data_IF_917505396897
#
_entry.id   IF_917505396897
#
_cell.length_a   1.000
_cell.length_b   1.000
_cell.length_c   1.000
_cell.angle_alpha   90.00
_cell.angle_beta   90.00
_cell.angle_gamma   90.00
#
_symmetry.space_group_name_H-M   'P 1'
#
loop_
_entity.id
_entity.type
_entity.pdbx_description
1 polymer ?
#
# COMPACT_ATOMS: atom_id res chain seq x y z
N UNK A 1 15.21 -11.13 -9.14
CA UNK A 1 13.96 -10.63 -9.48
C UNK A 1 13.39 -9.92 -8.39
N UNK A 2 13.24 -8.59 -8.95
CA UNK A 2 12.22 -8.30 -7.89
C UNK A 2 10.91 -8.26 -8.09
N UNK A 3 10.22 -8.87 -7.21
CA UNK A 3 8.67 -9.00 -7.62
C UNK A 3 8.55 -8.80 -5.84
N UNK A 4 7.79 -7.14 -5.65
CA UNK A 4 7.23 -7.18 -4.12
C UNK A 4 6.05 -5.73 -4.31
N UNK A 5 5.19 -5.83 -3.24
CA UNK A 5 4.06 -5.16 -3.29
C UNK A 5 3.95 -4.46 -1.54
N UNK A 6 3.64 -2.92 -2.28
CA UNK A 6 3.39 -2.30 -0.97
C UNK A 6 1.85 -1.70 -0.85
N UNK A 7 1.20 -2.45 0.39
CA UNK A 7 -0.52 -2.05 0.63
C UNK A 7 -0.63 -1.07 2.01
N UNK A 8 -1.97 -0.72 1.26
CA UNK A 8 -2.92 0.02 2.58
C UNK A 8 -4.36 -0.55 2.58
N UNK A 9 -4.83 -0.86 3.63
CA UNK A 9 -6.52 -1.40 3.38
C UNK A 9 -6.78 -0.58 4.86
N UNK A 10 -8.54 -0.21 4.37
CA UNK A 10 -9.44 0.40 5.51
C UNK A 10 -10.74 0.10 5.09
N UNK A 11 -11.35 0.50 5.99
CA UNK A 11 -13.12 -0.10 6.17
C UNK A 11 -13.79 0.81 5.10
N UNK A 12 -15.05 1.03 4.89
CA UNK A 12 -15.96 2.30 4.54
C UNK A 12 -15.30 3.52 4.64
N UNK A 13 -15.48 4.10 3.78
CA UNK A 13 -14.76 5.99 3.88
C UNK A 13 -15.38 6.48 1.99
N UNK A 14 -16.63 7.14 2.44
CA UNK A 14 -17.08 7.53 1.58
C UNK A 14 -15.74 8.94 1.34
N UNK A 15 -15.54 8.87 -0.03
CA UNK A 15 -14.74 10.14 -0.52
C UNK A 15 -15.15 10.50 -2.00
N UNK A 16 -15.03 11.71 -2.19
CA UNK A 16 -15.58 11.67 -3.77
C UNK A 16 -14.44 11.54 -4.77
N UNK A 17 -14.70 12.27 -5.71
CA UNK A 17 -13.11 12.03 -6.97
C UNK A 17 -12.28 12.96 -7.36
N UNK A 18 -12.82 14.49 -6.49
CA UNK A 18 -11.63 15.00 -6.06
C UNK A 18 -10.96 14.97 -4.98
N UNK A 19 -11.68 14.68 -3.84
CA UNK A 19 -10.71 14.24 -2.88
C UNK A 19 -9.87 13.38 -3.05
N UNK A 20 -9.91 11.81 -3.71
CA UNK A 20 -9.45 10.68 -4.30
C UNK A 20 -8.00 11.13 -5.08
N UNK A 21 -8.75 12.05 -6.03
CA UNK A 21 -7.66 13.06 -6.72
C UNK A 21 -6.60 13.83 -5.67
N UNK A 22 -6.88 14.46 -5.06
CA UNK A 22 -6.11 14.88 -3.84
C UNK A 22 -5.03 14.09 -3.24
N UNK A 23 -5.84 12.89 -2.80
CA UNK A 23 -4.84 11.57 -2.08
C UNK A 23 -3.79 10.95 -2.89
N UNK A 24 -4.20 10.92 -4.45
CA UNK A 24 -3.49 10.37 -5.69
C UNK A 24 -2.20 11.18 -5.88
N UNK A 25 -2.35 12.22 -6.28
CA UNK A 25 -1.43 13.40 -6.59
C UNK A 25 -0.33 13.52 -4.92
N UNK A 26 -0.63 13.66 -3.72
CA UNK A 26 0.37 13.61 -2.56
C UNK A 26 0.54 12.35 -2.82
N UNK A 27 0.06 11.27 -2.69
CA UNK A 27 1.06 9.89 -2.78
C UNK A 27 1.80 9.70 -4.42
N UNK A 28 1.97 10.18 -5.26
CA UNK A 28 2.59 10.40 -6.85
C UNK A 28 4.02 11.41 -6.01
N UNK A 29 3.29 12.83 -5.74
CA UNK A 29 4.65 13.39 -5.38
C UNK A 29 5.68 12.46 -4.09
N UNK A 30 5.04 11.89 -3.24
CA UNK A 30 5.93 11.47 -1.76
C UNK A 30 6.80 10.43 -2.48
N UNK A 31 5.81 9.41 -3.58
CA UNK A 31 6.66 8.62 -3.94
C UNK A 31 8.00 8.78 -5.07
N UNK A 32 8.09 9.43 -5.89
CA UNK A 32 8.86 10.81 -6.24
C UNK A 32 9.70 10.92 -5.47
N UNK A 33 9.81 11.49 -4.28
CA UNK A 33 10.63 11.60 -3.14
C UNK A 33 11.29 10.10 -2.77
N UNK A 34 10.81 9.11 -2.97
CA UNK A 34 11.37 7.75 -2.87
C UNK A 34 12.45 7.42 -3.66
N UNK A 35 11.98 7.55 -5.27
CA UNK A 35 13.27 7.12 -6.24
C UNK A 35 12.51 8.08 -7.24
N UNK A 36 12.91 9.12 -7.96
CA UNK A 36 12.54 9.85 -8.89
C UNK A 36 12.54 9.09 -10.34
N UNK A 37 13.43 8.20 -10.32
CA UNK A 37 14.15 7.32 -11.45
C UNK A 37 12.54 6.53 -12.43
N UNK A 38 12.12 5.49 -10.70
CA UNK A 38 11.17 4.83 -10.91
C UNK A 38 9.94 5.31 -10.83
N UNK A 39 9.64 6.33 -10.10
CA UNK A 39 8.12 7.12 -9.69
C UNK A 39 7.38 8.03 -10.32
N UNK A 40 8.59 7.66 -11.91
CA UNK A 40 7.93 9.33 -12.30
C UNK A 40 6.87 9.14 -13.92
N UNK A 41 6.52 9.68 -14.57
CA UNK A 41 5.99 9.47 -15.92
C UNK A 41 4.96 8.50 -15.88
N UNK A 42 4.22 9.16 -15.13
CA UNK A 42 2.97 7.44 -14.62
C UNK A 42 1.80 7.52 -15.71
N UNK A 43 1.21 6.88 -16.35
CA UNK A 43 0.31 6.67 -17.35
C UNK A 43 -0.62 5.92 -17.17
N UNK A 44 -1.99 6.36 -17.77
CA UNK A 44 -3.07 6.02 -17.30
C UNK A 44 -3.35 3.94 -18.03
N UNK A 45 -4.07 3.76 -16.85
CA UNK A 45 -4.19 1.73 -17.94
C UNK A 45 -4.99 1.74 -18.97
N UNK A 46 -5.94 2.57 -19.12
CA UNK A 46 -6.89 2.44 -20.51
C UNK A 46 -6.35 2.21 -22.13
N UNK A 47 -4.94 2.43 -22.08
CA UNK A 47 -4.61 2.17 -23.44
C UNK A 47 -3.06 0.50 -22.67
N UNK A 48 -3.12 -0.28 -23.79
CA UNK A 48 -2.44 -1.08 -23.84
C UNK A 48 -0.58 -0.52 -24.50
N UNK A 49 0.40 -0.69 -23.57
CA UNK A 49 1.72 -0.55 -24.41
C UNK A 49 2.02 0.79 -24.20
N UNK A 50 2.98 1.68 -24.95
CA UNK A 50 3.85 2.58 -24.17
C UNK A 50 3.01 3.68 -25.03
N UNK A 51 2.09 3.58 -25.58
CA UNK A 51 1.46 4.71 -26.39
C UNK A 51 0.15 5.02 -25.46
N UNK A 52 -0.08 4.68 -23.69
CA UNK A 52 -1.18 4.98 -22.89
C UNK A 52 -0.70 6.43 -22.93
N UNK A 53 -2.08 6.84 -22.28
CA UNK A 53 -2.22 8.64 -22.19
C UNK A 53 -1.11 8.82 -20.83
N UNK A 54 -0.08 9.78 -20.81
CA UNK A 54 0.35 10.03 -19.65
C UNK A 54 -1.29 10.74 -18.08
N UNK A 55 -0.79 10.40 -17.34
CA UNK A 55 -1.77 10.99 -15.96
C UNK A 55 -1.93 12.19 -16.43
N UNK A 56 -3.08 12.87 -16.06
CA UNK A 56 -2.89 14.33 -15.36
C UNK A 56 -2.78 14.45 -14.03
N UNK A 57 -1.70 15.43 -13.53
CA UNK A 57 -0.64 15.58 -12.64
C UNK A 57 -1.36 16.69 -12.04
N UNK A 58 -3.24 16.93 -12.31
CA UNK A 58 -3.98 18.35 -11.75
C UNK A 58 -4.77 17.37 -11.15
N UNK A 59 -5.47 18.06 -10.08
CA UNK A 59 -6.75 17.61 -9.40
C UNK A 59 -7.93 17.50 -10.11
N UNK A 60 -7.96 18.23 -11.14
CA UNK A 60 -9.30 18.48 -12.35
C UNK A 60 -9.50 17.29 -13.08
N UNK A 61 -8.13 17.42 -13.81
CA UNK A 61 -7.88 16.12 -14.76
C UNK A 61 -8.05 14.64 -14.44
N UNK A 62 -7.36 14.28 -12.70
CA UNK A 62 -7.40 13.37 -11.86
C UNK A 62 -8.35 12.90 -11.85
N UNK A 63 -8.95 13.99 -11.07
CA UNK A 63 -10.76 13.09 -11.06
C UNK A 63 -11.66 13.51 -11.92
N UNK A 64 -11.73 13.41 -12.63
CA UNK A 64 -12.33 13.62 -14.03
C UNK A 64 -11.58 11.80 -14.97
N UNK A 65 -10.50 11.66 -14.68
CA UNK A 65 -9.78 10.57 -15.22
C UNK A 65 -10.32 8.95 -14.01
N UNK A 66 -10.61 9.52 -12.59
CA UNK A 66 -11.15 9.07 -11.56
C UNK A 66 -12.59 8.53 -12.35
N UNK A 67 -13.85 8.81 -12.67
CA UNK A 67 -15.09 9.41 -12.98
C UNK A 67 -14.90 8.43 -14.31
N UNK A 68 -14.21 8.47 -15.72
CA UNK A 68 -13.94 8.08 -16.93
C UNK A 68 -13.70 6.59 -16.35
N UNK A 69 -12.77 5.81 -15.31
CA UNK A 69 -12.65 4.48 -15.11
C UNK A 69 -13.57 3.87 -14.18
N UNK A 70 -14.56 4.43 -13.81
CA UNK A 70 -15.79 4.02 -12.92
C UNK A 70 -17.40 4.69 -13.59
N UNK A 71 -17.53 4.33 -14.65
CA UNK A 71 -18.71 5.06 -15.48
C UNK A 71 -20.05 5.24 -14.18
N UNK A 72 -20.55 3.99 -13.98
CA UNK A 72 -21.55 3.93 -12.45
C UNK A 72 -21.34 3.57 -11.48
N UNK A 73 -20.85 5.25 -10.54
CA UNK A 73 -20.17 4.64 -9.15
C UNK A 73 -21.76 4.58 -8.53
N UNK A 74 -22.64 4.97 -8.30
CA UNK A 74 -24.03 4.36 -7.52
C UNK A 74 -24.50 2.95 -8.05
N UNK A 75 -23.97 2.35 -9.07
CA UNK A 75 -24.16 1.11 -9.43
C UNK A 75 -23.40 0.35 -8.27
N UNK A 76 -22.13 0.65 -7.46
CA UNK A 76 -21.08 0.05 -7.38
C UNK A 76 -20.60 0.92 -5.59
N UNK A 77 -21.43 0.51 -4.68
CA UNK A 77 -20.82 0.74 -2.97
C UNK A 77 -19.17 0.43 -2.90
N UNK A 78 -18.87 -0.10 -3.80
CA UNK A 78 -17.64 -0.82 -3.51
C UNK A 78 -16.37 1.00 -3.81
N UNK A 79 -17.06 1.84 -4.25
CA UNK A 79 -16.08 3.05 -4.53
C UNK A 79 -15.38 2.86 -5.96
N UNK A 80 -14.71 3.93 -6.31
CA UNK A 80 -14.11 4.53 -7.31
C UNK A 80 -12.53 3.07 -7.84
N UNK A 81 -12.50 2.41 -8.88
CA UNK A 81 -11.48 1.56 -9.35
C UNK A 81 -10.12 2.73 -10.10
N UNK A 82 -9.33 2.73 -9.82
CA UNK A 82 -7.80 3.77 -10.73
C UNK A 82 -7.01 2.79 -10.75
N UNK A 83 -6.24 2.48 -11.44
CA UNK A 83 -4.87 2.60 -11.78
C UNK A 83 -4.13 3.13 -12.82
N UNK A 84 -2.67 3.20 -12.10
CA UNK A 84 -1.45 3.87 -12.91
C UNK A 84 -0.41 2.69 -13.34
N UNK A 85 0.37 3.00 -14.34
CA UNK A 85 1.45 2.77 -14.17
C UNK A 85 2.58 3.77 -14.35
N UNK A 86 4.29 2.70 -14.63
CA UNK A 86 5.13 3.76 -15.03
C UNK A 86 6.01 2.37 -15.60
N UNK A 87 6.94 2.89 -16.37
CA UNK A 87 7.76 1.82 -17.15
C UNK A 87 9.53 2.70 -17.52
N UNK A 88 10.23 2.48 -17.07
CA UNK A 88 11.81 3.21 -17.63
C UNK A 88 12.42 2.26 -18.11
N UNK A 89 13.16 2.52 -19.12
CA UNK A 89 14.29 0.86 -19.56
C UNK A 89 15.13 1.00 -18.48
N UNK A 90 15.33 0.12 -18.30
CA UNK A 90 16.53 -0.54 -17.42
C UNK A 90 16.14 -0.29 -15.51
N UNK A 91 14.56 -0.06 -15.61
CA UNK A 91 14.07 0.17 -14.35
C UNK A 91 12.58 -1.03 -14.07
N UNK A 92 12.81 -1.12 -12.52
CA UNK A 92 11.51 -1.58 -12.37
C UNK A 92 10.27 -1.35 -12.96
N UNK A 93 9.36 -2.01 -13.33
CA UNK A 93 7.91 -1.56 -13.67
C UNK A 93 7.06 -1.40 -12.44
N UNK A 94 6.14 -0.07 -12.33
CA UNK A 94 5.55 0.09 -11.16
C UNK A 94 4.27 -0.03 -11.48
N UNK A 95 3.26 -0.38 -10.70
CA UNK A 95 1.77 -0.26 -10.84
C UNK A 95 1.18 0.41 -9.45
N UNK A 96 0.58 0.77 -9.50
CA UNK A 96 -0.33 0.88 -8.43
C UNK A 96 -1.79 1.12 -9.17
N UNK A 97 -2.98 -0.12 -8.16
CA UNK A 97 -3.99 -0.18 -7.97
C UNK A 97 -4.87 0.56 -6.56
N UNK A 98 -5.77 1.02 -7.20
CA UNK A 98 -6.85 1.75 -5.79
C UNK A 98 -8.45 1.53 -6.11
N UNK A 99 -8.64 1.18 -4.84
CA UNK A 99 -10.20 0.74 -4.83
C UNK A 99 -10.52 1.72 -3.79
N UNK A 100 -11.48 2.78 -3.79
CA UNK A 100 -11.62 3.82 -2.40
C UNK A 100 -13.08 5.02 -3.09
N UNK A 101 -13.50 5.17 -1.55
CA UNK A 101 -14.11 6.10 -1.44
C UNK A 101 -15.80 5.73 -1.84
N UNK A 102 -15.85 4.35 -1.60
CA UNK A 102 -17.16 3.76 -1.08
C UNK A 102 -17.92 3.77 0.34
N UNK A 103 -18.78 2.81 0.24
CA UNK A 103 -19.45 2.54 1.53
C UNK A 103 -19.39 1.27 2.08
N UNK A 104 -19.12 0.42 1.19
CA UNK A 104 -19.34 -1.39 0.99
C UNK A 104 -18.49 -1.63 2.61
N UNK A 105 -19.52 -2.15 3.36
CA UNK A 105 -18.98 -2.64 4.69
C UNK A 105 -18.31 -4.28 4.63
N UNK A 106 -18.25 -5.33 3.82
CA UNK A 106 -17.80 -6.41 3.03
C UNK A 106 -16.85 -6.51 2.49
N UNK A 107 -16.57 -5.32 1.83
CA UNK A 107 -15.02 -5.91 1.38
C UNK A 107 -13.90 -3.94 1.77
N UNK A 108 -13.03 -4.36 2.11
CA UNK A 108 -12.15 -3.06 2.24
C UNK A 108 -11.37 -2.58 1.12
N UNK A 109 -11.72 -1.30 1.34
CA UNK A 109 -10.80 0.06 0.28
C UNK A 109 -9.49 -0.71 0.59
N UNK A 110 -8.60 -0.39 -0.53
CA UNK A 110 -7.08 -0.51 -0.57
C UNK A 110 -6.40 0.31 -1.57
N UNK A 111 -4.82 0.70 -1.28
CA UNK A 111 -3.93 1.27 -2.04
C UNK A 111 -3.11 -0.09 -2.27
N UNK A 112 -2.68 -0.82 -3.60
CA UNK A 112 -1.65 -1.69 -3.96
C UNK A 112 -0.86 -1.04 -4.67
N UNK A 113 0.79 -0.82 -4.87
CA UNK A 113 1.70 -0.42 -5.16
C UNK A 113 2.48 -1.91 -5.48
N UNK A 114 2.85 -2.40 -7.04
CA UNK A 114 3.48 -3.58 -7.17
C UNK A 114 4.64 -3.04 -8.18
N UNK A 115 6.38 -3.60 -7.71
CA UNK A 115 7.28 -3.36 -8.33
C UNK A 115 7.55 -4.40 -8.93
N UNK A 116 8.23 -4.70 -10.02
CA UNK A 116 8.17 -5.74 -10.91
C UNK A 116 9.64 -5.71 -11.42
N UNK A 117 10.88 -6.46 -11.74
CA UNK A 117 11.92 -6.65 -12.81
C UNK A 117 11.90 -7.76 -13.08
N UNK A 118 12.48 -8.11 -14.55
CA UNK A 118 12.65 -9.46 -14.95
C UNK A 118 14.42 -9.67 -14.26
N UNK A 119 15.35 -8.23 -15.08
CA UNK A 119 16.45 -8.10 -14.68
C UNK A 119 16.89 -7.49 -13.21
N UNK A 120 16.46 -6.67 -12.58
CA UNK A 120 16.50 -6.19 -10.91
C UNK A 120 17.23 -7.20 -10.33
N UNK A 121 18.23 -7.43 -9.61
CA UNK A 121 18.91 -8.42 -8.81
C UNK A 121 17.99 -7.86 -7.63
N UNK A 122 17.74 -8.89 -6.21
CA UNK A 122 16.94 -8.88 -5.03
C UNK A 122 17.42 -8.07 -4.12
N UNK A 123 18.79 -7.79 -4.43
CA UNK A 123 19.62 -6.43 -3.72
C UNK A 123 19.44 -5.09 -4.35
N UNK A 124 18.16 -4.57 -5.29
CA UNK A 124 18.33 -3.72 -6.02
C UNK A 124 18.21 -2.63 -4.89
N UNK A 125 19.02 -1.29 -4.65
CA UNK A 125 18.82 -0.28 -3.59
C UNK A 125 17.35 0.18 -3.33
N UNK A 126 16.43 0.07 -4.30
CA UNK A 126 15.22 0.64 -4.12
C UNK A 126 14.54 -0.14 -3.55
N UNK A 127 14.47 -1.66 -2.97
CA UNK A 127 13.95 -2.41 -2.82
C UNK A 127 13.93 -2.11 -0.75
N UNK A 128 15.17 -1.79 -0.20
CA UNK A 128 15.61 -0.95 1.06
C UNK A 128 14.87 0.45 1.01
N UNK A 129 14.38 1.09 0.15
CA UNK A 129 13.68 2.06 0.24
C UNK A 129 12.20 2.61 -0.01
N UNK A 130 11.82 0.71 0.13
CA UNK A 130 10.65 0.48 0.08
C UNK A 130 9.89 0.98 1.60
N UNK A 131 9.92 0.82 2.80
CA UNK A 131 9.56 1.19 3.86
C UNK A 131 9.08 2.64 4.00
N UNK A 132 9.78 3.59 3.21
CA UNK A 132 9.41 4.63 2.89
C UNK A 132 8.06 5.18 1.69
N UNK A 133 8.00 4.02 1.10
CA UNK A 133 7.01 3.95 0.29
C UNK A 133 5.56 3.64 1.09
N UNK A 134 5.92 2.85 1.75
CA UNK A 134 4.39 2.29 2.94
C UNK A 134 4.43 3.81 4.09
N UNK A 135 5.50 4.07 4.08
CA UNK A 135 5.16 5.28 4.93
C UNK A 135 4.33 6.42 3.96
N UNK A 136 4.67 6.80 2.75
CA UNK A 136 4.39 8.07 1.80
C UNK A 136 3.19 7.02 1.63
N UNK A 137 2.32 6.19 1.44
CA UNK A 137 1.38 5.31 1.26
C UNK A 137 0.57 5.97 2.63
N UNK A 138 1.05 5.67 3.95
CA UNK A 138 0.19 5.86 5.01
C UNK A 138 -0.04 7.35 5.37
N UNK A 139 0.86 8.31 5.02
CA UNK A 139 0.69 9.68 4.76
C UNK A 139 -0.20 9.82 3.70
N UNK A 140 -0.38 9.37 2.73
CA UNK A 140 -1.07 10.50 1.53
C UNK A 140 -2.79 9.67 1.88
N UNK A 141 -3.01 8.33 1.96
CA UNK A 141 -3.89 7.59 2.57
C UNK A 141 -4.60 6.94 3.31
N UNK A 142 -4.04 7.49 4.67
CA UNK A 142 -4.20 7.25 5.53
C UNK A 142 -5.04 5.78 5.91
N UNK A 143 -4.69 4.59 5.67
CA UNK A 143 -5.19 3.00 5.40
C UNK A 143 -5.40 2.55 7.66
N UNK A 144 -5.96 1.48 7.64
CA UNK A 144 -6.18 1.11 8.98
C UNK A 144 -4.55 0.02 9.42
N UNK A 145 -4.66 -0.29 8.33
CA UNK A 145 -3.05 -0.93 8.52
C UNK A 145 -2.47 -1.19 6.72
N UNK A 146 -1.53 -1.17 6.78
CA UNK A 146 -0.41 -1.84 5.19
C UNK A 146 0.86 -2.30 5.60
N UNK A 147 1.56 -3.62 4.82
CA UNK A 147 2.49 -4.14 4.24
C UNK A 147 3.34 -4.25 3.09
N UNK A 148 4.55 -3.86 3.52
CA UNK A 148 5.74 -4.09 2.27
C UNK A 148 6.08 -5.72 2.59
N UNK A 149 6.05 -6.53 1.87
CA UNK A 149 6.15 -8.01 1.58
C UNK A 149 6.53 -8.12 -0.27
N UNK A 150 8.28 -9.47 -0.32
CA UNK A 150 8.03 -10.44 -1.81
C UNK A 150 6.67 -11.12 -1.34
N UNK A 151 6.81 -12.01 -2.19
CA UNK A 151 5.89 -12.57 -2.80
C UNK A 151 6.08 -13.96 -1.81
N UNK A 152 7.04 -14.47 -1.70
CA UNK A 152 7.75 -15.91 -0.82
C UNK A 152 7.10 -15.51 0.40
N UNK A 153 7.83 -14.25 0.98
CA UNK A 153 7.19 -13.50 2.03
C UNK A 153 5.84 -13.77 2.75
N UNK A 154 5.30 -13.15 1.60
CA UNK A 154 3.92 -13.04 2.07
C UNK A 154 2.56 -14.34 1.50
N UNK A 155 3.37 -15.08 1.20
CA UNK A 155 3.15 -16.66 1.03
C UNK A 155 2.83 -17.40 2.45
N UNK A 156 4.38 -17.46 3.01
CA UNK A 156 4.89 -18.08 4.41
C UNK A 156 3.89 -17.71 5.69
N UNK A 157 3.49 -16.13 5.44
CA UNK A 157 3.00 -15.62 6.29
C UNK A 157 1.06 -15.46 6.42
N UNK A 158 0.79 -15.69 5.31
CA UNK A 158 -0.49 -15.94 4.81
C UNK A 158 -0.86 -17.29 5.18
N UNK A 159 -0.15 -18.70 4.92
CA UNK A 159 -0.05 -19.84 5.45
C UNK A 159 0.30 -20.18 7.07
N UNK A 160 1.13 -19.49 7.17
CA UNK A 160 1.22 -19.82 8.79
C UNK A 160 0.42 -19.44 9.42
N UNK A 161 -0.57 -18.43 9.29
CA UNK A 161 -1.67 -17.77 10.42
C UNK A 161 -3.58 -17.54 9.63
N UNK A 162 -3.65 -18.33 8.35
CA UNK A 162 -4.15 -18.81 7.70
C UNK A 162 -5.19 -17.59 7.29
N UNK A 163 -4.60 -16.26 6.43
CA UNK A 163 -5.13 -15.30 6.26
C UNK A 163 -5.09 -15.16 4.59
N UNK A 164 -6.50 -14.43 4.49
CA UNK A 164 -6.77 -14.04 3.27
C UNK A 164 -6.05 -13.01 2.70
N UNK A 165 -6.37 -12.46 2.04
CA UNK A 165 -6.13 -11.43 0.83
C UNK A 165 -5.67 -10.31 1.48
N UNK A 166 -6.99 -9.38 2.14
CA UNK A 166 -6.95 -8.33 3.12
C UNK A 166 -7.03 -8.56 4.59
N UNK A 167 -6.24 -9.45 5.05
CA UNK A 167 -6.00 -10.26 6.36
C UNK A 167 -4.99 -9.52 6.81
N UNK A 168 -4.90 -8.87 8.04
CA UNK A 168 -4.05 -7.66 8.74
C UNK A 168 -2.90 -8.20 8.73
N UNK A 169 -2.10 -8.02 8.34
CA UNK A 169 -0.10 -8.63 8.47
C UNK A 169 1.09 -8.14 8.43
N UNK A 170 1.93 -8.53 9.33
CA UNK A 170 3.54 -8.05 8.65
C UNK A 170 4.02 -8.56 7.73
N UNK A 171 4.60 -7.70 6.74
CA UNK A 171 5.76 -8.01 5.62
C UNK A 171 7.05 -7.91 6.43
N UNK A 172 7.87 -7.48 5.27
CA UNK A 172 9.13 -6.26 5.71
C UNK A 172 8.83 -5.40 6.79
N UNK A 173 8.06 -4.54 6.64
CA UNK A 173 7.59 -3.63 6.93
C UNK A 173 6.01 -3.81 7.03
N UNK A 174 5.56 -2.92 8.18
CA UNK A 174 4.03 -3.10 8.87
C UNK A 174 3.58 -1.46 8.68
N UNK A 175 2.78 -0.97 8.39
CA UNK A 175 1.77 0.54 8.94
C UNK A 175 0.62 0.28 9.99
N UNK A 176 0.73 0.83 10.90
CA UNK A 176 -0.49 0.73 12.10
C UNK A 176 -1.05 2.08 11.70
N UNK A 177 -2.27 1.68 11.89
CA UNK A 177 -2.92 3.13 12.47
C UNK A 177 -2.65 3.74 13.63
N UNK A 178 -3.01 5.49 13.66
CA UNK A 178 -3.05 5.15 15.66
C UNK A 178 -3.31 4.65 16.39
N UNK A 179 -4.72 3.67 16.51
CA UNK A 179 -5.49 3.23 17.19
C UNK A 179 -4.68 1.54 17.03
N UNK A 180 -4.06 1.32 16.07
CA UNK A 180 -3.42 0.28 16.28
C UNK A 180 -2.16 0.00 16.78
N UNK A 181 -1.52 1.68 16.18
CA UNK A 181 -0.16 1.79 16.90
C UNK A 181 0.31 1.64 18.38
N UNK A 182 -0.81 2.18 18.77
CA UNK A 182 -0.95 2.10 20.80
C UNK A 182 -1.06 0.23 21.19
N UNK A 183 -1.11 -0.46 20.27
CA UNK A 183 -1.31 -1.71 20.69
C UNK A 183 0.01 -2.39 20.82
N UNK A 184 1.13 -1.58 19.95
CA UNK A 184 2.28 -2.11 19.50
C UNK A 184 3.13 -2.08 20.80
N UNK A 185 3.66 -3.27 21.53
CA UNK A 185 4.63 -3.43 23.00
C UNK A 185 5.87 -2.28 22.63
N UNK A 186 6.65 -2.01 23.37
CA UNK A 186 7.67 -1.71 23.51
C UNK A 186 8.59 -2.05 22.52
N UNK A 187 9.09 -3.34 23.16
CA UNK A 187 10.36 -4.22 22.33
C UNK A 187 10.04 -4.64 21.46
N UNK A 188 9.08 -5.05 20.59
CA UNK A 188 8.93 -4.95 19.46
C UNK A 188 10.23 -5.02 18.31
N UNK A 189 10.74 -5.58 17.60
CA UNK A 189 11.82 -5.37 16.85
C UNK A 189 11.47 -4.89 15.80
N UNK A 190 12.33 -3.89 15.16
CA UNK A 190 12.31 -3.36 14.28
C UNK A 190 12.63 -1.28 13.83
N UNK A 191 12.81 -0.98 13.23
CA UNK A 191 12.98 0.46 12.96
C UNK A 191 11.57 1.26 13.08
N UNK A 192 11.17 1.84 13.92
CA UNK A 192 9.88 2.77 14.10
C UNK A 192 10.72 4.31 13.06
N UNK A 193 8.98 4.30 12.19
CA UNK A 193 9.02 5.23 11.34
C UNK A 193 7.30 6.56 11.68
N UNK A 194 7.56 7.46 12.47
CA UNK A 194 6.24 7.82 12.93
C UNK A 194 5.64 8.35 11.40
N UNK A 195 4.50 8.25 10.98
CA UNK A 195 4.04 8.89 9.67
C UNK A 195 2.97 9.73 10.42
N UNK A 196 2.14 10.45 9.63
CA UNK A 196 0.75 11.08 9.60
C UNK A 196 -0.60 10.26 10.22
N UNK A 197 -1.07 11.30 10.93
CA UNK A 197 -2.75 10.41 11.78
C UNK A 197 -2.02 10.02 12.88
N UNK A 198 -0.75 10.15 13.62
CA UNK A 198 -0.39 8.98 14.58
C UNK A 198 -0.55 7.53 14.86
N UNK A 199 -0.19 7.00 13.52
CA UNK A 199 0.14 6.09 13.24
C UNK A 199 1.87 5.82 13.08
N UNK A 200 2.03 4.57 12.55
CA UNK A 200 3.72 4.09 12.63
C UNK A 200 3.94 3.37 11.29
N UNK A 201 4.89 3.35 10.75
CA UNK A 201 5.27 2.13 10.60
C UNK A 201 6.91 1.31 11.11
N UNK A 202 6.88 -0.04 11.19
CA UNK A 202 7.94 -0.77 12.02
C UNK A 202 8.21 -1.53 10.37
N UNK A 203 9.82 -1.19 10.63
CA UNK A 203 10.34 -1.82 9.27
C UNK A 203 11.23 -2.78 10.20
N UNK A 204 11.56 -4.03 9.63
CA UNK A 204 12.05 -4.72 10.14
C UNK A 204 13.35 -5.15 9.02
N UNK A 205 13.30 -4.42 8.40
CA UNK A 205 14.80 -4.47 7.71
C UNK A 205 16.38 -4.44 7.82
N UNK A 206 17.10 -5.10 7.92
CA UNK A 206 18.66 -4.92 8.37
C UNK A 206 19.28 -3.45 8.12
N UNK A 207 19.94 -2.60 8.84
CA UNK A 207 21.01 -1.45 8.59
C UNK A 207 21.16 -1.02 7.04
N UNK A 208 21.77 -2.27 6.30
CA UNK A 208 21.57 -1.75 4.92
C UNK A 208 20.49 -1.78 3.87
N UNK A 209 19.24 -1.81 4.57
CA UNK A 209 17.95 -2.59 3.67
C UNK A 209 18.18 -4.01 3.82
N UNK A 210 18.88 -5.01 4.33
CA UNK A 210 18.75 -6.33 4.10
C UNK A 210 17.30 -6.79 4.46
N UNK A 211 16.96 -8.11 3.60
CA UNK A 211 15.34 -8.67 3.93
C UNK A 211 15.83 -9.33 5.25
N UNK A 212 14.38 -9.16 5.90
CA UNK A 212 14.06 -10.25 7.49
C UNK A 212 14.20 -11.17 6.94
N UNK A 213 15.24 -12.37 8.23
CA UNK A 213 14.59 -13.36 7.64
C UNK A 213 13.16 -13.76 8.21
N UNK A 214 12.73 -14.75 7.62
CA UNK A 214 11.07 -15.41 7.83
C UNK A 214 10.41 -16.00 9.60
N UNK A 215 11.38 -16.19 10.14
CA UNK A 215 11.26 -16.47 11.31
C UNK A 215 10.85 -15.61 12.59
N UNK A 216 11.60 -14.26 11.99
CA UNK A 216 11.76 -12.57 12.42
C UNK A 216 10.41 -12.20 12.01
N UNK A 217 10.03 -12.21 11.03
CA UNK A 217 8.90 -11.96 10.57
C UNK A 217 7.40 -12.74 10.93
N UNK A 218 7.76 -14.07 11.26
CA UNK A 218 6.36 -14.91 12.03
C UNK A 218 6.20 -14.25 13.25
N UNK A 219 7.79 -14.05 14.11
CA UNK A 219 7.22 -14.42 15.31
C UNK A 219 6.40 -12.68 15.62
N UNK A 220 7.13 -11.74 14.77
CA UNK A 220 6.45 -10.03 14.92
C UNK A 220 4.87 -10.02 15.09
N UNK A 221 4.57 -11.15 13.78
CA UNK A 221 3.10 -11.52 13.30
C UNK A 221 2.29 -11.98 14.19
N UNK A 222 3.14 -13.22 15.25
CA UNK A 222 2.84 -13.55 16.60
C UNK A 222 2.35 -12.47 17.93
N UNK A 223 3.46 -12.16 17.69
CA UNK A 223 3.47 -10.71 18.75
C UNK A 223 2.10 -9.74 18.68
N UNK A 224 2.36 -9.02 17.44
CA UNK A 224 0.94 -8.11 16.77
C UNK A 224 -0.05 -8.67 17.00
N UNK A 225 -0.62 -10.39 16.62
CA UNK A 225 -1.62 -10.95 16.69
C UNK A 225 -2.06 -11.10 18.04
N UNK A 226 -1.51 -11.06 19.19
CA UNK A 226 -1.29 -11.37 21.00
C UNK A 226 -1.50 -10.25 21.61
N UNK A 227 -1.29 -9.27 20.88
CA UNK A 227 -1.70 -7.60 21.22
C UNK A 227 -2.89 -7.00 20.60
N UNK A 228 -3.35 -7.62 20.18
CA UNK A 228 -4.87 -6.98 19.33
C UNK A 228 -4.20 -6.35 17.95
N UNK A 229 -2.95 -5.82 17.53
CA UNK A 229 -2.45 -4.99 16.59
C UNK A 229 -3.04 -5.41 15.19
N UNK A 230 -2.82 -6.35 15.00
CA UNK A 230 -3.02 -7.29 13.57
C UNK A 230 -5.07 -7.92 14.08
N UNK A 231 -5.85 -7.55 14.55
CA UNK A 231 -6.90 -8.02 14.23
C UNK A 231 -7.29 -7.72 13.20
N UNK A 232 -8.36 -8.31 12.43
CA UNK A 232 -8.98 -7.88 11.28
C UNK A 232 -9.78 -6.66 12.08
N UNK A 233 -10.80 -5.69 10.93
CA UNK A 233 -12.22 -5.20 11.67
C UNK A 233 -12.87 -5.75 11.53
N UNK A 234 -14.47 -5.69 12.50
CA UNK A 234 -15.34 -6.28 12.45
C UNK A 234 -16.17 -6.71 11.12
N UNK A 235 -17.04 -7.77 10.75
CA UNK A 235 -17.62 -7.68 9.55
C UNK A 235 -19.14 -7.84 9.56
N UNK A 236 -19.89 -7.11 9.34
CA UNK A 236 -19.68 -6.24 8.54
C UNK A 236 -19.01 -5.01 9.55
N UNK A 237 -18.31 -4.26 8.16
CA UNK A 237 -17.44 -3.26 8.62
C UNK A 237 -18.23 -2.13 9.59
N UNK A 238 -18.00 -1.49 10.45
CA UNK A 238 -18.49 -0.36 10.98
C UNK A 238 -18.23 0.95 11.05
N UNK A 239 -16.85 1.20 10.93
CA UNK A 239 -15.29 1.93 10.65
C UNK A 239 -14.41 1.72 9.92
N UNK A 240 -14.05 2.79 9.37
CA UNK A 240 -12.41 2.83 8.58
C UNK A 240 -11.19 2.04 9.14
N UNK A 241 -11.09 2.39 10.23
CA UNK A 241 -9.99 2.24 11.40
C UNK A 241 -10.13 1.23 12.37
N UNK A 242 -9.61 0.55 13.48
CA UNK A 242 -9.54 0.31 14.00
C UNK A 242 -9.24 1.01 15.47
#
# INVERSE_FOLDING_TARGET
>A
MINVTVRGFWGPREESPRELADRWLDFLARLKEVDEEVFADWRETAGAGPQAPRAALDPEGFAAYIVRGDPDPDAYPVGYRTSLWTRREGRPKAEIGVSAGGVADGVPQSVVLKLRSGDAEEDDPLVGRLPRALAALADAWDPDWGDFADRALMTAVREAFDLDNAGPRCGRAVHLSAGRAALVPEGLPGRRLPVAHGGVVVDLSGPGGEAPGTDLVLSVNETLRGTGALAPLPLPMDRPKL
#
